data_IF_865082738666
#
_entry.id   IF_865082738666
#
_cell.length_a   1.000
_cell.length_b   1.000
_cell.length_c   1.000
_cell.angle_alpha   90.00
_cell.angle_beta   90.00
_cell.angle_gamma   90.00
#
_symmetry.space_group_name_H-M   'P 1'
#
loop_
_entity.id
_entity.type
_entity.pdbx_description
1 polymer ?
#
# COMPACT_ATOMS: atom_id res chain seq x y z
N UNK A 1 -33.93 9.96 1.55
CA UNK A 1 -32.58 11.08 2.68
C UNK A 1 -31.91 9.65 3.37
N UNK A 2 -32.81 8.88 4.06
CA UNK A 2 -31.70 7.71 4.90
C UNK A 2 -30.69 7.27 4.33
N UNK A 3 -31.05 6.58 2.86
CA UNK A 3 -29.67 6.06 1.65
C UNK A 3 -28.66 6.81 1.98
N UNK A 4 -29.22 7.79 1.67
CA UNK A 4 -27.98 9.03 1.01
C UNK A 4 -27.11 9.34 2.91
N UNK A 5 -27.65 9.23 3.55
CA UNK A 5 -27.05 9.47 5.14
C UNK A 5 -26.23 8.18 5.15
N UNK A 6 -26.20 7.28 5.20
CA UNK A 6 -25.71 5.89 5.25
C UNK A 6 -24.62 6.21 4.68
N UNK A 7 -24.92 6.16 3.40
CA UNK A 7 -23.50 6.09 2.44
C UNK A 7 -22.78 7.33 3.14
N UNK A 8 -22.99 8.84 3.16
CA UNK A 8 -22.18 9.25 3.46
C UNK A 8 -21.73 8.87 4.44
N UNK A 9 -22.04 8.34 5.79
CA UNK A 9 -21.66 7.52 7.17
C UNK A 9 -20.42 6.77 6.49
N UNK A 10 -20.87 6.01 5.86
CA UNK A 10 -19.85 4.91 5.48
C UNK A 10 -18.60 5.36 4.80
N UNK A 11 -18.87 6.69 3.68
CA UNK A 11 -17.57 6.67 3.48
C UNK A 11 -16.51 7.79 4.34
N UNK A 12 -17.91 8.69 5.53
CA UNK A 12 -16.78 9.08 6.43
C UNK A 12 -15.93 8.01 7.14
N UNK A 13 -16.50 6.75 7.53
CA UNK A 13 -15.93 5.84 8.31
C UNK A 13 -14.47 5.29 7.82
N UNK A 14 -14.93 5.05 6.18
CA UNK A 14 -13.59 4.84 5.29
C UNK A 14 -12.37 5.56 5.02
N UNK A 15 -12.45 7.10 5.21
CA UNK A 15 -11.72 8.12 5.39
C UNK A 15 -11.45 8.32 6.66
N UNK A 16 -12.18 7.76 7.95
CA UNK A 16 -11.36 8.51 9.52
C UNK A 16 -10.30 7.59 10.06
N UNK A 17 -10.11 6.23 9.54
CA UNK A 17 -8.57 6.23 9.64
C UNK A 17 -7.66 6.76 9.07
N UNK A 18 -7.59 7.17 7.93
CA UNK A 18 -6.51 8.15 6.94
C UNK A 18 -6.31 9.34 7.57
N UNK A 19 -7.54 10.20 8.49
CA UNK A 19 -7.40 11.03 8.63
C UNK A 19 -6.65 11.19 10.26
N UNK A 20 -7.29 9.91 10.63
CA UNK A 20 -6.04 9.92 11.99
C UNK A 20 -5.41 9.56 11.70
N UNK A 21 -4.71 9.00 10.84
CA UNK A 21 -3.52 8.34 10.67
C UNK A 21 -2.46 9.65 10.22
N UNK A 22 -3.56 10.81 9.41
CA UNK A 22 -2.37 12.23 9.43
C UNK A 22 -2.88 13.10 10.56
N UNK A 23 -3.39 13.07 11.10
CA UNK A 23 -3.32 13.83 12.39
C UNK A 23 -2.60 13.15 13.44
N UNK A 24 -1.61 11.76 13.62
CA UNK A 24 -1.03 11.39 14.36
C UNK A 24 0.05 11.45 14.20
N UNK A 25 0.62 12.13 12.94
CA UNK A 25 2.01 13.03 12.59
C UNK A 25 1.88 14.27 13.09
N UNK A 26 2.62 14.35 13.81
CA UNK A 26 3.07 15.63 14.88
C UNK A 26 2.35 16.69 14.56
N UNK A 27 1.92 17.23 14.94
CA UNK A 27 1.56 18.93 14.88
C UNK A 27 2.59 19.68 14.81
N UNK A 28 3.18 19.67 13.39
CA UNK A 28 4.13 20.79 13.27
C UNK A 28 5.23 20.96 13.26
N UNK A 29 5.99 19.54 13.59
CA UNK A 29 7.20 19.20 14.36
C UNK A 29 7.74 19.30 12.38
N UNK A 30 8.55 20.08 11.49
CA UNK A 30 8.90 20.06 9.79
C UNK A 30 9.65 18.48 10.15
N UNK A 31 8.84 18.02 8.75
CA UNK A 31 9.58 16.24 8.79
C UNK A 31 10.88 15.93 8.22
N UNK A 32 11.56 15.78 8.73
CA UNK A 32 12.93 15.68 8.30
C UNK A 32 13.19 15.28 7.09
N UNK A 33 13.84 15.97 6.66
CA UNK A 33 13.99 15.50 5.04
C UNK A 33 14.70 14.20 4.80
N UNK A 34 14.81 13.91 5.87
CA UNK A 34 16.04 12.56 5.60
C UNK A 34 15.49 11.76 7.08
N UNK A 35 15.79 10.54 7.05
CA UNK A 35 15.67 9.58 7.98
C UNK A 35 16.74 9.48 8.89
N UNK A 36 16.25 9.26 10.13
CA UNK A 36 17.89 8.84 10.80
C UNK A 36 18.08 7.30 11.39
N UNK A 37 18.89 7.07 11.19
CA UNK A 37 19.42 5.77 11.16
C UNK A 37 20.32 5.23 11.95
N UNK A 38 19.96 6.05 13.42
CA UNK A 38 21.30 4.96 14.55
C UNK A 38 20.20 4.08 15.38
N UNK A 39 18.78 3.58 14.60
CA UNK A 39 18.11 2.68 15.16
C UNK A 39 17.74 1.49 14.34
N UNK A 40 18.07 1.69 13.65
CA UNK A 40 17.78 1.25 12.00
C UNK A 40 18.17 0.26 11.76
N UNK A 41 18.11 -1.58 11.54
CA UNK A 41 19.40 -2.26 10.92
C UNK A 41 18.63 -3.63 9.86
N UNK A 42 19.61 -4.22 9.45
CA UNK A 42 19.12 -4.55 8.30
C UNK A 42 18.37 -3.79 7.10
N UNK A 43 17.31 -4.93 6.15
CA UNK A 43 16.87 -4.33 5.52
C UNK A 43 16.16 -2.70 5.78
N UNK A 44 15.39 -2.52 6.75
CA UNK A 44 15.29 -0.60 7.23
C UNK A 44 16.23 -0.09 7.44
N UNK A 45 17.43 -0.22 7.94
CA UNK A 45 18.39 1.13 7.11
C UNK A 45 19.20 0.66 5.70
N UNK A 46 19.51 -0.39 5.20
CA UNK A 46 19.43 0.00 4.07
C UNK A 46 18.24 0.64 2.94
N UNK A 47 17.31 0.50 3.14
CA UNK A 47 16.18 0.99 2.56
C UNK A 47 15.99 2.11 3.10
N UNK A 48 16.01 3.29 4.07
CA UNK A 48 16.77 4.14 4.94
C UNK A 48 18.23 4.83 4.33
N UNK A 49 19.08 4.06 3.98
CA UNK A 49 20.04 4.76 3.14
C UNK A 49 19.55 5.00 2.46
N UNK A 50 19.02 4.49 1.30
CA UNK A 50 18.71 4.67 0.04
C UNK A 50 17.74 5.24 -0.21
N UNK A 51 17.15 5.87 0.91
CA UNK A 51 15.53 7.10 0.64
C UNK A 51 16.90 8.45 0.95
N UNK A 52 17.64 8.13 1.76
CA UNK A 52 18.21 9.50 2.23
C UNK A 52 19.58 10.28 1.19
N UNK A 53 19.69 8.95 0.52
CA UNK A 53 21.11 8.93 -0.87
C UNK A 53 20.12 9.63 -1.84
N UNK A 54 19.52 8.77 -2.49
CA UNK A 54 19.01 9.09 -3.63
C UNK A 54 17.25 8.85 -3.50
N UNK A 55 16.42 9.53 -3.40
CA UNK A 55 14.79 9.94 -3.21
C UNK A 55 14.27 9.05 -4.58
N UNK A 56 15.06 9.54 -5.58
CA UNK A 56 14.33 9.10 -7.15
C UNK A 56 14.52 7.36 -7.83
N UNK A 57 16.06 6.76 -6.62
CA UNK A 57 15.71 5.29 -7.13
C UNK A 57 15.20 4.76 -5.84
N UNK A 58 15.17 5.09 -4.66
CA UNK A 58 14.15 4.63 -3.64
C UNK A 58 12.66 4.49 -4.53
N UNK A 59 12.26 5.53 -4.89
CA UNK A 59 10.73 5.52 -5.57
C UNK A 59 10.34 4.71 -6.75
N UNK A 60 11.54 4.58 -7.34
CA UNK A 60 11.67 3.46 -8.61
C UNK A 60 11.53 2.20 -7.86
N UNK A 61 12.23 1.70 -7.36
CA UNK A 61 12.50 0.60 -6.50
C UNK A 61 11.64 0.19 -5.53
N UNK A 62 10.90 1.41 -4.80
CA UNK A 62 8.86 0.96 -4.26
C UNK A 62 8.44 0.37 -5.08
N UNK A 63 8.36 1.21 -6.39
CA UNK A 63 7.15 1.44 -7.42
C UNK A 63 7.13 0.16 -7.97
N UNK A 64 8.05 -0.39 -8.46
CA UNK A 64 8.65 -2.06 -9.37
C UNK A 64 8.54 -2.85 -8.65
N UNK A 65 8.68 -2.93 -6.95
CA UNK A 65 8.52 -4.06 -5.94
C UNK A 65 7.05 -3.93 -5.76
N UNK A 66 6.62 -2.87 -5.97
CA UNK A 66 4.98 -3.18 -5.14
C UNK A 66 4.48 -3.59 -6.57
N UNK A 67 4.69 -2.98 -7.98
CA UNK A 67 4.09 -3.85 -8.94
C UNK A 67 4.35 -5.46 -9.33
N UNK A 68 5.79 -5.85 -8.63
CA UNK A 68 6.13 -7.26 -8.80
C UNK A 68 5.06 -8.19 -7.63
N UNK A 69 5.12 -7.15 -6.12
CA UNK A 69 4.10 -8.12 -5.11
C UNK A 69 2.63 -8.12 -5.94
N UNK A 70 1.99 -7.19 -6.54
CA UNK A 70 0.53 -7.18 -7.07
C UNK A 70 0.82 -8.16 -8.02
N UNK A 71 1.56 -9.12 -9.30
CA UNK A 71 2.01 -9.60 -10.53
C UNK A 71 1.70 -10.87 -9.42
N UNK A 72 2.19 -11.17 -8.53
CA UNK A 72 3.01 -12.13 -7.65
C UNK A 72 2.02 -12.83 -6.77
N UNK A 73 1.04 -11.53 -6.03
CA UNK A 73 -0.62 -11.96 -5.48
C UNK A 73 -1.48 -12.87 -6.58
N UNK A 74 -1.63 -12.09 -7.43
CA UNK A 74 -2.82 -12.26 -8.68
C UNK A 74 -2.04 -13.72 -9.48
N UNK A 75 -1.14 -14.42 -9.63
CA UNK A 75 -0.50 -15.53 -9.58
C UNK A 75 -0.75 -16.61 -8.55
N UNK A 76 -0.79 -16.30 -7.43
CA UNK A 76 -0.80 -16.74 -6.07
C UNK A 76 -2.52 -16.95 -6.46
N UNK A 77 -3.12 -16.12 -6.25
CA UNK A 77 -4.92 -16.38 -6.29
C UNK A 77 -5.19 -17.15 -7.78
N UNK A 78 -4.56 -16.74 -8.90
CA UNK A 78 -4.67 -17.77 -9.78
C UNK A 78 -4.72 -19.81 -9.14
N UNK A 79 -3.10 -19.51 -8.39
CA UNK A 79 -3.33 -21.42 -8.33
C UNK A 79 -4.14 -21.75 -7.03
N UNK A 80 -4.55 -20.74 -6.15
CA UNK A 80 -5.71 -21.12 -5.12
C UNK A 80 -6.94 -21.34 -5.19
N UNK A 81 -7.22 -20.81 -6.17
CA UNK A 81 -8.28 -20.73 -6.93
C UNK A 81 -8.80 -22.28 -8.08
N UNK A 82 -7.32 -22.80 -8.99
CA UNK A 82 -7.41 -23.94 -9.52
C UNK A 82 -7.57 -24.99 -8.65
N UNK A 83 -6.38 -25.20 -6.93
CA UNK A 83 -6.46 -25.51 -5.95
C UNK A 83 -8.09 -26.35 -5.86
N UNK A 84 -9.19 -25.32 -5.84
CA UNK A 84 -10.37 -25.74 -5.46
C UNK A 84 -10.89 -26.07 -6.31
N UNK A 85 -10.79 -25.79 -7.99
CA UNK A 85 -11.60 -26.62 -8.86
C UNK A 85 -11.63 -25.43 -9.84
N UNK A 86 -11.53 -24.34 -9.31
CA UNK A 86 -12.59 -23.02 -9.97
C UNK A 86 -11.08 -22.56 -11.08
N UNK A 87 -11.97 -22.45 -12.00
CA UNK A 87 -11.05 -22.21 -13.75
C UNK A 87 -11.24 -20.99 -14.00
N UNK A 88 -10.47 -20.05 -13.71
CA UNK A 88 -10.45 -18.81 -13.55
C UNK A 88 -10.20 -18.31 -15.95
N UNK A 89 -9.93 -19.55 -16.03
CA UNK A 89 -9.84 -19.55 -17.64
C UNK A 89 -10.85 -18.63 -17.99
N UNK A 90 -12.03 -18.34 -17.25
CA UNK A 90 -13.43 -18.69 -18.00
C UNK A 90 -14.70 -16.85 -17.93
N UNK A 91 -14.02 -16.21 -17.31
CA UNK A 91 -13.98 -15.05 -16.98
C UNK A 91 -13.40 -13.89 -17.52
N UNK A 92 -12.94 -14.36 -18.93
CA UNK A 92 -12.79 -13.63 -19.86
C UNK A 92 -13.60 -14.10 -20.99
N UNK A 93 -14.58 -12.99 -21.49
CA UNK A 93 -15.72 -13.10 -22.18
C UNK A 93 -16.99 -13.42 -21.79
N UNK A 94 -17.42 -13.38 -20.90
CA UNK A 94 -18.93 -13.34 -21.20
C UNK A 94 -20.02 -11.53 -20.88
N UNK A 95 -19.61 -10.49 -21.65
CA UNK A 95 -20.33 -9.33 -21.65
C UNK A 95 -19.82 -8.19 -21.13
#
# INVERSE_FOLDING_TARGET
MKRIIFSVLYLLLIFFPSYLAFAHGAEGEPIPDTVPLDKLSGITLWLAQLYNDDKLLFALLVTVTMGIVGLLLGLLTDLFLKLFGLDVSKIAHHE
#
